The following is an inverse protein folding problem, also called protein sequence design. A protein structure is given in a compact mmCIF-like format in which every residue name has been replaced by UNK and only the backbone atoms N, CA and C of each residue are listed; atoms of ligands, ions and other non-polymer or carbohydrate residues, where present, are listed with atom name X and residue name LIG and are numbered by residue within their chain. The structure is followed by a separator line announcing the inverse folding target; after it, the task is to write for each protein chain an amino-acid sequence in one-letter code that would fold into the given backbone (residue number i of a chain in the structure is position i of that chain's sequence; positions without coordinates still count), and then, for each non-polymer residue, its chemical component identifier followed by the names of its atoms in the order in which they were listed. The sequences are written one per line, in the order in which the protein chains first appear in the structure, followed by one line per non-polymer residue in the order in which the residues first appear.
data_IF_378191468459
#
_entry.id   IF_378191468459
#
_cell.length_a   1.000
_cell.length_b   1.000
_cell.length_c   1.000
_cell.angle_alpha   90.00
_cell.angle_beta   90.00
_cell.angle_gamma   90.00
#
_symmetry.space_group_name_H-M   'P 1'
#
loop_
_entity.id
_entity.type
_entity.pdbx_description
1 polymer ?
#
# COMPACT_ATOMS: atom_id res chain seq x y z
N UNK A 1 -23.35 39.63 -18.76
CA UNK A 1 -23.94 38.75 -19.70
C UNK A 1 -23.19 37.38 -19.95
N UNK A 2 -23.86 36.24 -19.49
CA UNK A 2 -23.09 35.05 -19.79
C UNK A 2 -23.51 34.72 -20.66
N UNK A 3 -22.36 34.78 -21.76
CA UNK A 3 -22.16 33.88 -22.95
C UNK A 3 -22.46 32.31 -23.27
N UNK A 4 -23.46 32.24 -23.55
CA UNK A 4 -24.16 30.77 -23.84
C UNK A 4 -22.97 29.98 -25.03
N UNK A 5 -21.90 28.83 -24.11
CA UNK A 5 -21.42 28.23 -24.82
C UNK A 5 -22.42 27.56 -25.80
N UNK A 6 -22.15 27.20 -26.90
CA UNK A 6 -22.97 26.65 -28.07
C UNK A 6 -21.80 25.32 -28.44
N UNK A 7 -22.21 24.57 -29.27
CA UNK A 7 -21.62 23.29 -29.34
C UNK A 7 -20.54 22.86 -30.74
N UNK A 8 -20.59 24.51 -31.15
CA UNK A 8 -19.74 24.62 -32.02
C UNK A 8 -18.34 24.65 -31.00
N UNK A 9 -18.89 25.54 -30.08
CA UNK A 9 -17.54 25.63 -29.11
C UNK A 9 -16.70 24.49 -28.24
N UNK A 10 -17.68 24.06 -27.93
CA UNK A 10 -17.41 22.54 -27.42
C UNK A 10 -16.62 21.93 -28.11
N UNK A 11 -17.05 21.43 -29.79
CA UNK A 11 -16.18 20.98 -30.72
C UNK A 11 -14.97 21.29 -31.05
N UNK A 12 -14.92 23.22 -31.02
CA UNK A 12 -13.27 23.45 -31.70
C UNK A 12 -12.68 23.08 -29.94
N UNK A 13 -12.68 23.06 -29.04
CA UNK A 13 -12.04 22.83 -27.55
C UNK A 13 -11.26 21.37 -27.41
N UNK A 14 -12.66 20.56 -27.90
CA UNK A 14 -12.17 18.97 -28.91
C UNK A 14 -11.39 18.72 -29.68
N UNK A 15 -11.27 19.68 -29.91
CA UNK A 15 -10.17 19.97 -32.09
C UNK A 15 -9.00 20.41 -31.29
N UNK A 16 -8.78 21.27 -30.29
CA UNK A 16 -7.40 21.87 -29.57
C UNK A 16 -6.91 20.75 -28.78
N UNK A 17 -8.14 20.50 -27.80
CA UNK A 17 -7.62 19.14 -27.26
C UNK A 17 -6.68 17.94 -28.28
N UNK A 18 -7.37 17.91 -29.34
CA UNK A 18 -6.90 16.32 -29.62
C UNK A 18 -5.29 16.88 -30.35
N UNK A 19 -4.68 17.90 -30.49
CA UNK A 19 -3.17 18.89 -30.83
C UNK A 19 -2.36 18.50 -29.13
N UNK A 20 -3.15 18.03 -27.83
CA UNK A 20 -2.46 17.83 -27.29
C UNK A 20 -2.07 16.51 -26.67
N UNK A 21 -2.55 15.65 -27.72
CA UNK A 21 -2.91 14.06 -27.54
C UNK A 21 -0.99 13.56 -27.99
N UNK A 22 -0.74 14.67 -28.68
CA UNK A 22 1.05 14.71 -29.24
C UNK A 22 1.56 14.55 -27.92
N UNK A 23 1.56 15.12 -27.08
CA UNK A 23 2.01 15.18 -25.62
C UNK A 23 1.85 14.13 -24.66
N UNK A 24 1.45 12.82 -25.38
CA UNK A 24 0.96 11.86 -24.38
C UNK A 24 0.33 11.48 -23.28
N UNK A 25 -0.53 12.32 -22.83
CA UNK A 25 -1.60 12.52 -21.90
C UNK A 25 -2.72 11.82 -22.01
N UNK A 26 -3.54 10.66 -21.74
CA UNK A 26 -4.40 10.26 -21.80
C UNK A 26 -5.61 11.37 -21.65
N UNK A 27 -6.36 11.51 -22.76
CA UNK A 27 -7.42 12.22 -23.01
C UNK A 27 -8.57 12.74 -22.33
N UNK A 28 -8.60 11.33 -20.88
CA UNK A 28 -8.96 11.39 -19.77
C UNK A 28 -8.84 12.21 -18.60
N UNK A 29 -7.36 12.11 -18.97
CA UNK A 29 -6.43 13.33 -17.47
C UNK A 29 -6.27 14.81 -18.03
N UNK A 30 -6.82 14.65 -18.97
CA UNK A 30 -6.82 16.64 -19.69
C UNK A 30 -7.41 17.59 -18.78
N UNK A 31 -7.56 18.08 -17.51
CA UNK A 31 -8.01 19.20 -17.56
C UNK A 31 -9.09 19.88 -18.32
N UNK A 32 -10.06 20.27 -18.25
CA UNK A 32 -10.94 21.16 -18.91
C UNK A 32 -9.95 22.72 -19.21
N UNK A 33 -9.24 22.96 -19.78
CA UNK A 33 -8.73 23.97 -19.91
C UNK A 33 -9.63 25.23 -19.97
N UNK A 34 -9.48 26.42 -19.19
CA UNK A 34 -10.37 27.92 -19.62
C UNK A 34 -9.96 28.42 -20.50
N UNK A 35 -10.57 29.37 -20.89
CA UNK A 35 -9.94 30.58 -22.29
C UNK A 35 -8.73 31.36 -21.76
N UNK A 36 -7.30 30.92 -21.93
CA UNK A 36 -6.32 31.28 -21.83
C UNK A 36 -5.76 30.78 -20.73
N UNK A 37 -6.11 29.89 -20.19
CA UNK A 37 -5.53 28.88 -19.28
C UNK A 37 -4.34 27.72 -20.43
N UNK A 38 -3.23 27.50 -19.76
CA UNK A 38 -2.11 26.47 -20.29
C UNK A 38 -1.34 25.72 -19.39
N UNK A 39 -1.24 24.38 -20.00
CA UNK A 39 -0.99 23.47 -19.23
C UNK A 39 0.81 23.89 -18.60
N UNK A 40 0.96 23.86 -17.53
CA UNK A 40 2.58 24.44 -17.19
C UNK A 40 3.69 22.70 -17.22
N UNK A 41 3.94 23.17 -17.76
CA UNK A 41 5.31 21.81 -17.78
C UNK A 41 5.66 21.84 -16.00
N UNK A 42 5.74 20.86 -15.58
CA UNK A 42 6.89 20.63 -14.33
C UNK A 42 8.46 20.91 -14.74
N UNK A 43 8.72 21.93 -15.37
CA UNK A 43 10.21 22.39 -15.63
C UNK A 43 10.69 23.08 -14.74
N UNK A 44 10.91 22.78 -13.57
CA UNK A 44 11.20 23.77 -12.68
C UNK A 44 11.79 22.50 -10.96
N UNK A 45 11.21 21.44 -11.54
CA UNK A 45 11.55 20.20 -10.56
C UNK A 45 13.08 19.44 -11.34
N UNK A 46 14.31 19.61 -10.53
CA UNK A 46 15.21 18.28 -11.15
C UNK A 46 15.06 17.28 -11.05
N UNK A 47 15.63 16.66 -11.98
CA UNK A 47 15.52 15.24 -12.13
C UNK A 47 16.02 14.26 -11.24
N UNK A 48 16.50 14.87 -10.43
CA UNK A 48 17.55 14.13 -9.29
C UNK A 48 16.65 14.51 -8.33
N UNK A 49 15.48 15.11 -7.99
CA UNK A 49 14.57 15.33 -6.48
C UNK A 49 13.85 13.56 -6.91
N UNK A 50 13.40 13.08 -7.77
CA UNK A 50 13.33 12.09 -7.89
C UNK A 50 13.51 10.61 -7.46
N UNK A 51 14.71 10.71 -7.35
CA UNK A 51 15.66 9.67 -7.33
C UNK A 51 16.11 9.04 -5.93
N UNK A 52 15.34 9.23 -5.23
CA UNK A 52 15.69 8.29 -3.86
C UNK A 52 15.08 7.26 -3.63
N UNK A 53 16.05 6.55 -4.81
CA UNK A 53 15.80 4.96 -4.88
C UNK A 53 16.85 4.69 -4.03
N UNK A 54 17.00 4.36 -2.83
CA UNK A 54 17.90 3.14 -2.31
C UNK A 54 17.31 2.19 -2.02
N UNK A 55 18.08 0.63 -1.65
CA UNK A 55 17.41 -0.29 -1.51
C UNK A 55 16.09 -0.39 -0.69
N UNK A 56 15.70 0.14 0.13
CA UNK A 56 14.89 0.21 0.88
C UNK A 56 13.28 1.32 0.88
N UNK A 57 13.87 2.18 0.36
CA UNK A 57 12.74 2.74 -0.55
C UNK A 57 12.72 3.30 -1.83
N UNK A 58 11.74 3.23 -2.34
CA UNK A 58 10.98 3.86 -3.75
C UNK A 58 10.12 4.93 -3.99
N UNK A 59 9.86 5.92 -4.31
CA UNK A 59 9.49 7.10 -4.44
C UNK A 59 9.23 6.90 -5.95
N UNK A 60 7.75 6.92 -6.45
CA UNK A 60 6.93 7.00 -7.74
C UNK A 60 7.42 8.51 -8.34
N UNK A 61 7.57 8.58 -9.67
CA UNK A 61 7.60 9.89 -10.06
C UNK A 61 6.40 10.09 -10.49
N UNK A 62 5.24 11.17 -9.94
CA UNK A 62 4.10 11.31 -10.14
C UNK A 62 3.74 12.28 -11.57
N UNK A 63 4.53 12.14 -12.18
CA UNK A 63 4.79 12.86 -13.20
C UNK A 63 4.98 12.08 -14.73
N UNK A 64 4.97 10.76 -14.39
CA UNK A 64 4.56 9.92 -14.57
C UNK A 64 3.72 8.86 -14.82
N UNK A 65 2.80 9.20 -14.07
CA UNK A 65 1.53 8.11 -14.08
C UNK A 65 1.29 8.14 -15.08
N UNK A 66 0.97 6.67 -15.71
CA UNK A 66 0.90 6.45 -17.24
C UNK A 66 -0.63 5.38 -17.09
N UNK A 67 -0.54 4.17 -16.09
CA UNK A 67 -1.65 3.83 -15.59
C UNK A 67 -2.26 3.39 -14.21
N UNK A 68 -3.33 2.92 -14.03
CA UNK A 68 -4.86 2.89 -13.45
C UNK A 68 -3.58 2.49 -12.35
N UNK A 69 -3.50 1.13 -12.71
CA UNK A 69 -2.67 0.71 -11.50
C UNK A 69 -1.26 0.75 -11.86
N UNK A 70 -0.36 1.17 -10.29
CA UNK A 70 1.21 1.18 -10.51
C UNK A 70 2.03 0.36 -10.64
N UNK A 71 2.83 0.08 -11.87
CA UNK A 71 3.39 -1.52 -11.84
C UNK A 71 4.09 -1.97 -10.83
N UNK A 72 4.13 -2.87 -10.58
CA UNK A 72 5.18 -3.58 -9.43
C UNK A 72 6.13 -3.46 -9.08
N UNK A 73 7.22 -2.85 -10.05
CA UNK A 73 8.16 -2.85 -10.13
C UNK A 73 8.65 -1.06 -9.88
N UNK A 74 7.58 -0.32 -9.94
CA UNK A 74 7.57 1.23 -9.93
C UNK A 74 6.51 1.48 -8.39
N UNK A 75 5.68 0.51 -7.89
CA UNK A 75 5.23 0.27 -6.50
C UNK A 75 6.36 1.06 -5.51
N UNK A 76 5.05 2.23 -5.06
CA UNK A 76 6.58 2.91 -4.06
C UNK A 76 7.11 2.26 -2.48
N UNK A 77 7.79 1.66 -2.01
CA UNK A 77 8.25 1.41 -0.61
C UNK A 77 8.86 2.31 0.54
N UNK A 78 8.70 2.00 1.19
CA UNK A 78 9.39 2.15 2.58
C UNK A 78 9.48 1.41 3.87
N UNK A 79 10.91 1.29 4.26
CA UNK A 79 10.47 0.04 5.37
C UNK A 79 11.13 1.20 6.68
N UNK A 80 10.24 0.43 7.60
CA UNK A 80 10.72 0.72 9.19
C UNK A 80 12.12 -0.05 9.37
N UNK A 81 12.39 -1.42 9.63
CA UNK A 81 13.58 -2.05 9.58
C UNK A 81 13.75 -2.63 8.60
N UNK A 82 15.04 -2.90 8.00
CA UNK A 82 14.98 -3.42 6.51
C UNK A 82 14.90 -4.83 5.90
N UNK A 83 14.87 -5.24 5.07
CA UNK A 83 14.11 -6.41 3.67
C UNK A 83 14.35 -7.77 4.74
N UNK A 84 13.59 -8.13 5.38
CA UNK A 84 14.18 -9.41 6.19
C UNK A 84 14.38 -10.72 4.99
N UNK A 85 14.66 -11.75 4.76
CA UNK A 85 15.10 -12.91 3.88
C UNK A 85 14.01 -13.69 4.49
N UNK A 86 12.43 -13.98 3.78
CA UNK A 86 11.86 -15.00 4.03
C UNK A 86 11.43 -16.00 3.52
N UNK A 87 11.99 -17.20 3.71
CA UNK A 87 11.91 -18.66 2.76
C UNK A 87 10.73 -18.92 3.14
N UNK A 88 10.00 -18.83 1.71
CA UNK A 88 8.45 -19.24 1.45
C UNK A 88 8.46 -20.28 1.52
N UNK A 89 9.45 -21.55 1.39
CA UNK A 89 9.36 -23.07 1.79
C UNK A 89 8.47 -23.21 3.22
N UNK A 90 9.46 -22.89 3.55
CA UNK A 90 9.26 -23.20 5.10
C UNK A 90 8.28 -21.92 5.89
N UNK A 91 7.50 -21.00 5.55
CA UNK A 91 6.80 -19.62 5.97
C UNK A 91 5.44 -20.22 6.45
N UNK A 92 5.34 -19.55 7.54
CA UNK A 92 4.00 -19.97 8.43
C UNK A 92 3.61 -18.99 8.72
N UNK A 93 2.27 -18.48 8.74
CA UNK A 93 1.53 -17.28 9.78
C UNK A 93 1.20 -18.04 11.08
N UNK A 94 1.64 -17.32 11.79
CA UNK A 94 1.00 -18.23 13.13
C UNK A 94 -0.06 -17.26 13.70
N UNK A 95 -0.65 -17.63 14.38
CA UNK A 95 -1.96 -17.09 14.94
C UNK A 95 -2.08 -17.62 16.18
N UNK A 96 -1.95 -16.55 16.98
CA UNK A 96 -2.08 -17.19 19.08
C UNK A 96 -3.08 -16.01 19.59
N UNK A 97 -2.57 -16.21 20.87
CA UNK A 97 -3.41 -15.72 21.87
C UNK A 97 -4.64 -15.83 22.40
N UNK A 98 -5.66 -14.97 22.41
CA UNK A 98 -6.91 -15.53 22.91
C UNK A 98 -7.88 -15.65 22.11
N UNK A 99 -7.34 -17.16 20.82
CA UNK A 99 -7.89 -18.17 20.33
C UNK A 99 -8.27 -19.28 20.84
N UNK A 100 -9.32 -20.09 20.55
CA UNK A 100 -9.69 -21.19 20.31
C UNK A 100 -8.85 -22.19 19.87
N UNK A 101 -8.09 -21.83 18.85
CA UNK A 101 -7.44 -22.74 17.90
C UNK A 101 -6.05 -22.07 17.59
N UNK A 102 -4.87 -21.94 17.87
CA UNK A 102 -4.15 -21.86 17.78
C UNK A 102 -3.60 -22.25 16.16
N UNK A 103 -3.38 -21.34 15.29
CA UNK A 103 -2.98 -21.76 13.67
C UNK A 103 -1.52 -21.83 13.64
N UNK A 104 -0.94 -22.14 12.78
CA UNK A 104 0.13 -22.17 11.33
C UNK A 104 0.31 -22.16 10.42
N UNK A 105 -0.30 -21.62 9.46
CA UNK A 105 -0.42 -21.67 8.55
C UNK A 105 0.48 -21.15 6.88
N UNK A 106 0.69 -22.28 6.36
CA UNK A 106 1.60 -22.27 5.44
C UNK A 106 0.79 -21.44 4.35
N UNK A 107 1.55 -20.43 3.13
CA UNK A 107 0.76 -19.77 1.71
C UNK A 107 0.28 -20.98 1.13
N UNK A 108 0.53 -21.96 1.32
CA UNK A 108 -0.75 -22.84 0.20
C UNK A 108 -1.79 -23.03 1.55
N UNK A 109 -1.99 -22.86 2.56
CA UNK A 109 -3.37 -23.15 3.30
C UNK A 109 -3.98 -22.11 3.46
N UNK A 110 -3.22 -20.94 3.04
CA UNK A 110 -3.65 -19.24 2.47
C UNK A 110 -4.35 -19.34 1.27
N UNK A 111 -3.61 -19.78 0.33
CA UNK A 111 -4.51 -19.97 -1.18
C UNK A 111 -5.32 -20.88 -1.38
N UNK A 112 -5.36 -21.70 -0.50
CA UNK A 112 -6.47 -22.73 -0.67
C UNK A 112 -7.71 -22.10 0.40
N UNK A 113 -8.08 -21.28 0.90
CA UNK A 113 -9.31 -20.28 1.36
C UNK A 113 -9.69 -19.42 0.41
N UNK A 114 -10.96 -19.25 0.98
CA UNK A 114 -11.82 -18.55 0.10
C UNK A 114 -10.82 -16.72 -0.24
N UNK A 115 -10.62 -16.55 -1.61
CA UNK A 115 -9.85 -15.30 -1.57
C UNK A 115 -10.94 -14.24 -2.01
N UNK A 116 -9.74 -12.97 -2.02
CA UNK A 116 -11.08 -11.77 -2.73
C UNK A 116 -9.92 -10.88 -3.36
N UNK A 117 -10.45 -10.22 -4.24
CA UNK A 117 -9.79 -8.91 -5.13
C UNK A 117 -9.69 -8.01 -4.34
N UNK A 118 -9.28 -7.01 -4.18
CA UNK A 118 -9.38 -5.68 -3.76
C UNK A 118 -8.37 -4.89 -4.39
N UNK A 119 -9.15 -3.79 -5.36
CA UNK A 119 -8.26 -2.67 -5.25
C UNK A 119 -8.33 -1.55 -4.18
N UNK A 120 -7.25 -1.07 -4.23
CA UNK A 120 -6.74 -0.36 -3.06
C UNK A 120 -5.76 0.06 -3.31
N UNK A 121 -5.73 1.59 -3.06
CA UNK A 121 -4.04 2.33 -3.11
C UNK A 121 -4.20 2.97 -1.87
N UNK A 122 -3.14 3.02 -1.33
CA UNK A 122 -2.48 3.71 -0.07
C UNK A 122 -1.69 4.98 -0.31
N UNK A 123 -1.46 5.58 0.69
CA UNK A 123 -0.26 6.17 0.86
C UNK A 123 0.71 6.28 1.94
N UNK A 124 1.97 6.69 2.22
CA UNK A 124 2.89 6.67 3.25
C UNK A 124 2.61 7.72 3.99
N UNK A 125 2.26 8.04 5.62
CA UNK A 125 1.89 9.29 6.02
C UNK A 125 2.87 10.36 6.24
N UNK A 126 4.26 9.51 5.70
CA UNK A 126 5.57 10.28 5.52
C UNK A 126 5.54 10.94 3.99
N UNK A 127 4.23 11.33 3.28
CA UNK A 127 4.50 11.59 2.17
C UNK A 127 3.68 13.27 1.93
N UNK A 128 5.03 13.88 2.43
CA UNK A 128 5.22 15.15 2.21
C UNK A 128 6.43 15.61 0.94
N UNK A 129 5.84 17.25 0.92
CA UNK A 129 6.91 18.17 0.50
C UNK A 129 6.40 18.47 -0.99
N UNK A 130 7.79 18.45 -2.09
CA UNK A 130 7.25 18.97 -3.41
C UNK A 130 7.13 17.54 -4.38
N UNK A 131 7.23 16.43 -4.31
CA UNK A 131 6.93 15.06 -4.88
C UNK A 131 6.19 14.18 -4.53
N UNK A 132 5.17 14.49 -3.31
CA UNK A 132 4.49 13.37 -2.78
C UNK A 132 4.22 11.78 -3.28
N UNK A 133 5.38 12.05 -3.72
CA UNK A 133 5.65 9.73 -4.45
C UNK A 133 5.50 8.97 -3.28
N UNK A 134 4.66 8.63 -2.37
CA UNK A 134 4.93 7.86 -1.38
C UNK A 134 3.36 7.57 -1.93
N UNK A 135 3.01 7.27 -2.65
CA UNK A 135 1.67 6.62 -3.11
C UNK A 135 1.39 5.93 -4.27
N UNK A 136 0.66 4.73 -4.06
CA UNK A 136 0.56 4.02 -5.26
C UNK A 136 -0.80 2.95 -5.25
N UNK A 137 -1.46 2.92 -6.45
CA UNK A 137 -2.68 1.93 -6.75
C UNK A 137 -2.55 0.79 -7.03
N UNK A 138 -2.98 -0.29 -6.65
CA UNK A 138 -2.87 -2.33 -7.20
C UNK A 138 -4.27 -2.61 -7.03
N UNK A 139 -3.90 -3.81 -7.91
CA UNK A 139 -5.25 -4.73 -7.72
C UNK A 139 -4.53 -5.76 -6.52
N UNK A 140 -4.78 -5.74 -5.17
CA UNK A 140 -4.48 -6.96 -4.32
C UNK A 140 -5.37 -8.47 -4.52
N UNK A 141 -4.65 -9.62 -4.26
CA UNK A 141 -5.34 -10.72 -4.17
C UNK A 141 -5.02 -11.39 -2.75
N UNK A 142 -6.17 -11.85 -2.42
CA UNK A 142 -5.62 -12.62 -0.18
C UNK A 142 -7.10 -12.92 -0.21
N UNK A 143 -6.43 -13.41 1.40
CA UNK A 143 -7.74 -14.01 2.03
C UNK A 143 -8.35 -12.63 3.22
N UNK A 144 -9.52 -12.59 3.00
CA UNK A 144 -9.94 -11.87 4.20
C UNK A 144 -9.51 -12.18 5.85
N UNK A 145 -8.68 -10.52 5.91
CA UNK A 145 -8.50 -11.27 7.76
C UNK A 145 -9.43 -12.09 8.54
N UNK A 146 -10.89 -11.67 8.32
CA UNK A 146 -11.68 -12.15 9.64
C UNK A 146 -11.71 -13.59 9.10
N UNK A 147 -11.67 -14.38 7.70
CA UNK A 147 -12.19 -15.78 7.50
C UNK A 147 -10.80 -16.57 8.51
N UNK A 148 -9.58 -16.01 8.23
CA UNK A 148 -8.60 -16.45 9.78
C UNK A 148 -8.53 -16.35 10.99
N UNK A 149 -8.96 -15.16 11.22
CA UNK A 149 -9.64 -15.12 12.72
C UNK A 149 -10.70 -16.19 13.03
N UNK A 150 -11.70 -16.19 11.92
CA UNK A 150 -12.87 -17.35 12.39
C UNK A 150 -12.31 -18.48 12.85
N UNK A 151 -11.25 -18.69 11.53
CA UNK A 151 -10.91 -20.23 11.80
C UNK A 151 -10.46 -20.05 12.95
N UNK A 152 -9.40 -19.57 13.79
CA UNK A 152 -8.26 -20.00 15.04
C UNK A 152 -9.72 -19.29 16.14
N UNK A 153 -10.48 -18.79 16.04
CA UNK A 153 -12.12 -19.33 17.44
C UNK A 153 -11.35 -17.34 18.03
N UNK A 154 -11.54 -16.64 17.81
CA UNK A 154 -11.48 -15.40 18.66
C UNK A 154 -12.42 -15.94 19.94
N UNK A 155 -11.72 -15.86 20.91
CA UNK A 155 -12.55 -16.03 22.39
C UNK A 155 -12.82 -13.97 22.53
N UNK A 156 -13.93 -14.12 23.21
CA UNK A 156 -14.48 -12.92 23.63
C UNK A 156 -13.92 -12.05 24.23
N UNK A 157 -13.04 -12.18 24.96
CA UNK A 157 -12.07 -11.20 25.77
C UNK A 157 -10.91 -10.53 24.79
N UNK A 158 -10.77 -11.32 23.66
CA UNK A 158 -9.72 -10.28 22.34
C UNK A 158 -10.39 -8.87 22.26
N UNK A 159 -9.54 -8.13 22.61
CA UNK A 159 -10.01 -6.55 21.96
C UNK A 159 -9.05 -6.11 21.22
N UNK A 160 -7.66 -6.46 21.07
CA UNK A 160 -6.89 -5.48 20.11
C UNK A 160 -6.44 -7.26 19.55
N UNK A 161 -6.46 -6.61 18.22
CA UNK A 161 -4.89 -8.03 17.27
C UNK A 161 -3.81 -7.41 16.92
N UNK A 162 -2.82 -7.45 17.29
CA UNK A 162 -1.50 -7.31 17.10
C UNK A 162 -0.63 -8.28 15.75
N UNK A 163 -0.54 -7.78 14.70
CA UNK A 163 0.48 -8.14 13.48
C UNK A 163 1.67 -7.78 13.60
N UNK A 164 2.43 -8.75 13.59
CA UNK A 164 4.06 -8.77 13.18
C UNK A 164 4.49 -9.08 12.07
N UNK A 165 4.96 -7.97 11.69
CA UNK A 165 6.23 -8.21 10.44
C UNK A 165 7.32 -9.27 10.93
N UNK A 166 8.03 -9.98 9.94
CA UNK A 166 9.21 -11.01 10.06
C UNK A 166 10.43 -9.95 10.04
N UNK A 167 9.95 -8.33 9.90
CA UNK A 167 11.38 -7.41 9.95
C UNK A 167 11.62 -6.89 11.71
N UNK A 168 12.87 -6.58 11.85
CA UNK A 168 13.17 -5.95 13.23
C UNK A 168 14.48 -5.26 13.46
N UNK A 169 14.45 -4.47 14.23
CA UNK A 169 16.01 -3.73 14.02
C UNK A 169 15.96 -3.22 15.64
N UNK A 170 17.43 -2.61 15.64
CA UNK A 170 17.68 -1.88 17.45
C UNK A 170 17.22 -0.84 17.26
N UNK A 171 16.47 -0.40 18.75
CA UNK A 171 15.56 1.00 19.10
C UNK A 171 16.44 1.28 20.49
N UNK A 172 16.65 2.62 20.24
CA UNK A 172 17.10 3.11 21.58
C UNK A 172 15.59 3.65 22.37
N UNK A 173 15.32 3.52 23.26
CA UNK A 173 14.25 3.49 24.26
C UNK A 173 14.53 4.01 25.67
N UNK A 174 14.23 5.31 25.35
CA UNK A 174 14.29 6.18 26.73
C UNK A 174 13.32 5.97 28.04
N UNK A 175 13.91 5.04 29.00
CA UNK A 175 12.71 5.04 30.12
C UNK A 175 13.17 5.25 31.62
N UNK A 176 12.61 6.13 32.19
CA UNK A 176 13.17 6.30 33.39
C UNK A 176 14.87 7.16 33.93
N UNK A 177 14.74 7.50 32.62
CA UNK A 177 16.16 8.40 32.34
C UNK A 177 17.56 7.62 32.15
N UNK A 178 17.10 6.22 31.07
CA UNK A 178 18.27 5.31 31.26
C UNK A 178 17.49 5.13 29.69
N UNK A 179 18.88 4.93 28.68
CA UNK A 179 18.19 4.73 27.22
C UNK A 179 18.74 3.15 27.29
N UNK A 180 17.97 2.46 26.82
CA UNK A 180 18.14 0.96 25.99
C UNK A 180 18.27 0.64 25.07
N UNK A 181 18.65 -0.18 24.41
CA UNK A 181 19.04 -0.91 23.02
C UNK A 181 18.06 -2.18 23.50
N UNK A 182 16.89 -1.60 22.30
CA UNK A 182 15.77 -3.15 22.11
C UNK A 182 16.03 -3.58 20.74
N UNK A 183 15.99 -4.86 20.69
CA UNK A 183 15.74 -5.76 19.25
C UNK A 183 14.26 -5.52 19.47
N UNK A 184 13.39 -4.50 18.56
CA UNK A 184 12.08 -4.96 18.14
C UNK A 184 11.27 -4.84 16.42
N UNK A 185 10.66 -5.98 17.02
CA UNK A 185 10.03 -6.50 15.85
C UNK A 185 9.06 -5.44 15.17
N UNK A 186 8.41 -5.12 13.96
CA UNK A 186 7.84 -4.18 13.76
C UNK A 186 6.11 -5.02 13.97
N UNK A 187 5.67 -4.06 14.66
CA UNK A 187 4.13 -4.17 14.84
C UNK A 187 2.86 -3.82 14.98
N UNK A 188 2.21 -3.42 15.14
CA UNK A 188 0.47 -2.58 14.79
C UNK A 188 -0.26 -3.56 14.85
N UNK A 189 -1.33 -2.64 15.81
CA UNK A 189 -2.35 -3.23 15.97
C UNK A 189 -3.96 -2.53 15.35
N UNK A 190 -5.30 -3.54 15.43
CA UNK A 190 -6.57 -3.72 14.49
C UNK A 190 -7.35 -3.44 16.08
N UNK A 191 -7.97 -2.91 16.66
CA UNK A 191 -9.70 -2.98 17.29
C UNK A 191 -10.24 -4.24 17.00
N UNK A 192 -11.05 -4.53 17.68
CA UNK A 192 -12.05 -6.18 17.67
C UNK A 192 -12.45 -6.20 16.19
N UNK A 193 -13.46 -5.04 16.29
CA UNK A 193 -14.34 -4.48 15.30
C UNK A 193 -13.68 -4.36 13.79
N UNK A 194 -12.98 -3.55 13.58
CA UNK A 194 -12.20 -2.99 12.60
C UNK A 194 -11.16 -4.39 12.21
N UNK A 195 -10.82 -5.24 12.92
CA UNK A 195 -10.22 -6.72 12.19
C UNK A 195 -10.98 -7.80 11.83
N UNK A 196 -12.25 -8.04 12.68
CA UNK A 196 -13.38 -8.55 12.36
C UNK A 196 -14.46 -7.93 11.11
N UNK A 197 -14.15 -7.02 10.80
CA UNK A 197 -14.90 -6.45 9.23
C UNK A 197 -14.37 -7.43 8.31
N UNK A 198 -14.83 -6.82 7.21
CA UNK A 198 -15.21 -7.31 5.96
C UNK A 198 -13.58 -6.60 4.74
N UNK A 199 -13.11 -5.42 5.30
CA UNK A 199 -12.30 -4.90 4.61
C UNK A 199 -10.94 -5.31 4.81
N UNK A 200 -10.55 -5.49 5.88
CA UNK A 200 -9.27 -6.20 6.36
C UNK A 200 -8.40 -7.71 5.27
N UNK A 201 -7.58 -7.40 4.05
CA UNK A 201 -7.01 -8.43 3.72
C UNK A 201 -5.88 -8.69 4.07
N UNK A 202 -5.18 -9.85 4.10
CA UNK A 202 -4.06 -10.88 3.76
C UNK A 202 -3.64 -11.07 2.45
N UNK A 203 -3.21 -10.06 1.83
CA UNK A 203 -2.30 -9.80 0.83
C UNK A 203 -1.17 -10.95 0.01
N UNK A 204 -1.45 -11.82 -0.88
CA UNK A 204 -0.20 -12.44 -1.22
C UNK A 204 0.08 -12.64 -2.76
N UNK A 205 -0.78 -11.37 -3.09
CA UNK A 205 -0.17 -10.76 -5.24
C UNK A 205 -0.61 -9.66 -5.32
N UNK A 206 -0.04 -8.84 -5.79
CA UNK A 206 0.03 -7.22 -6.75
C UNK A 206 -0.28 -7.73 -7.88
N UNK A 207 -1.40 -7.36 -8.46
CA UNK A 207 -2.01 -7.33 -9.87
C UNK A 207 -1.01 -8.20 -10.68
N UNK A 208 -1.77 -9.21 -10.18
CA UNK A 208 -1.71 -10.48 -10.57
C UNK A 208 -0.19 -11.34 -10.55
N UNK A 209 0.78 -10.96 -9.98
CA UNK A 209 1.71 -11.66 -9.67
C UNK A 209 2.00 -11.57 -7.99
N UNK A 210 3.32 -12.38 -8.02
CA UNK A 210 3.56 -13.08 -6.05
C UNK A 210 3.72 -11.61 -6.21
N UNK A 211 3.71 -10.63 -4.60
CA UNK A 211 4.67 -9.84 -3.88
C UNK A 211 5.78 -10.29 -4.18
N UNK A 212 6.95 -9.22 -4.17
CA UNK A 212 8.15 -8.68 -3.76
C UNK A 212 8.23 -8.36 -2.56
N UNK A 213 9.52 -8.70 -2.64
CA UNK A 213 10.21 -8.01 -1.29
C UNK A 213 9.80 -6.43 -0.65
N UNK A 214 9.99 -5.87 -1.79
CA UNK A 214 9.16 -4.39 -1.51
C UNK A 214 7.97 -4.61 -1.03
N UNK A 215 6.87 -5.39 -1.68
CA UNK A 215 5.82 -4.97 -1.00
C UNK A 215 5.06 -6.09 -0.10
N UNK A 216 6.45 -6.89 1.08
CA UNK A 216 6.26 -7.44 1.95
C UNK A 216 6.38 -9.07 1.69
N UNK A 217 7.04 -9.38 0.85
CA UNK A 217 6.46 -11.02 0.38
C UNK A 217 6.81 -12.06 1.64
N UNK A 218 6.07 -13.21 2.36
CA UNK A 218 4.93 -13.83 1.35
C UNK A 218 3.59 -12.78 1.34
N UNK A 219 3.43 -12.80 2.20
CA UNK A 219 2.00 -12.23 3.15
C UNK A 219 2.55 -10.67 3.53
N UNK A 220 0.74 -9.87 3.33
CA UNK A 220 1.08 -9.08 4.21
C UNK A 220 -0.50 -8.28 4.26
N UNK A 221 -0.70 -7.51 5.91
CA UNK A 221 -1.88 -6.93 6.10
C UNK A 221 -2.21 -5.86 4.85
N UNK A 222 -3.30 -5.93 4.59
CA UNK A 222 -3.82 -4.16 3.93
C UNK A 222 -5.03 -3.94 5.18
N UNK A 223 -5.03 -2.78 5.29
CA UNK A 223 -6.21 -1.93 6.06
C UNK A 223 -6.67 -0.91 4.93
N UNK A 224 -8.25 -1.12 4.28
CA UNK A 224 -8.45 0.22 3.68
C UNK A 224 -9.02 1.28 4.74
N UNK A 225 -8.55 2.46 4.09
CA UNK A 225 -8.85 3.55 5.02
C UNK A 225 -7.77 4.31 5.77
N UNK A 226 -6.46 3.26 5.64
CA UNK A 226 -5.82 3.66 6.47
C UNK A 226 -4.43 3.77 6.00
N UNK A 227 -3.23 4.80 6.21
CA UNK A 227 -2.22 5.47 5.66
C UNK A 227 -0.86 3.54 5.81
N UNK A 228 0.40 3.91 4.98
CA UNK A 228 1.07 2.97 5.31
C UNK A 228 1.17 2.27 6.36
N UNK A 229 1.76 2.57 7.51
CA UNK A 229 1.97 1.97 8.22
C UNK A 229 1.38 0.82 9.25
N UNK A 230 -0.48 1.18 9.22
CA UNK A 230 -1.25 -0.42 9.79
C UNK A 230 -1.00 -1.11 9.16
N UNK A 231 -0.55 -1.44 7.63
CA UNK A 231 -0.47 -2.52 6.36
C UNK A 231 0.76 -2.91 6.47
N UNK A 232 0.65 -3.94 7.61
CA UNK A 232 2.10 -4.61 8.20
C UNK A 232 2.64 -5.86 7.00
N UNK A 233 3.52 -5.37 6.35
CA UNK A 233 4.24 -6.41 5.45
C UNK A 233 5.10 -7.21 6.12
N UNK A 234 5.89 -8.13 5.10
CA UNK A 234 6.10 -9.62 5.94
C UNK A 234 5.51 -10.35 7.02
N UNK A 235 4.28 -10.32 6.85
CA UNK A 235 3.46 -10.95 8.42
C UNK A 235 3.82 -12.30 8.80
N UNK A 236 4.22 -12.18 9.95
CA UNK A 236 4.46 -13.37 9.96
C UNK A 236 3.62 -14.22 11.36
N UNK A 237 2.82 -13.30 12.24
CA UNK A 237 2.19 -13.74 13.18
C UNK A 237 0.73 -12.32 13.42
N UNK A 238 -0.35 -13.30 14.37
CA UNK A 238 -1.22 -12.27 14.10
C UNK A 238 -1.46 -13.21 16.17
N UNK A 239 -1.60 -11.84 17.18
CA UNK A 239 -1.77 -12.39 18.37
C UNK A 239 -2.72 -11.35 18.98
#
# INVERSE_FOLDING_TARGET
MATKTTRRDVIKSSLAMAGLGVLGLPEWAMPALAQGERLMEFTDLPDEINLIRDAERRIIDVRHIDNYFTPVNQFFTTQHYGHPQVDTAVYRLRVSGLVNEPLALSLADLRAMPSRELVFGFECSGNRGPLNGLSSNGRWLGVPLKTVLEQAGIQDEAREFVFFGADHGEEEVDFRGRTYNVDQQYGRSLERDQALSDEPLLAYELNGEPLTTHQGRPLRLLVPGWYGAPNVKFLSEIH
#
